data_IF_734624465283
#
_entry.id   IF_734624465283
#
_cell.length_a   1.000
_cell.length_b   1.000
_cell.length_c   1.000
_cell.angle_alpha   90.00
_cell.angle_beta   90.00
_cell.angle_gamma   90.00
#
_symmetry.space_group_name_H-M   'P 1'
#
loop_
_entity.id
_entity.type
_entity.pdbx_description
1 polymer ?
#
# COMPACT_ATOMS: atom_id res chain seq x y z
N UNK A 1 46.70 27.63 42.13
CA UNK A 1 47.53 26.36 41.32
C UNK A 1 47.07 26.22 40.83
N UNK A 2 47.24 26.52 39.02
CA UNK A 2 46.51 26.08 37.75
C UNK A 2 47.24 24.90 37.41
N UNK A 3 46.49 23.68 37.33
CA UNK A 3 47.29 22.70 36.29
C UNK A 3 47.09 22.77 35.05
N UNK A 4 47.91 23.79 34.40
CA UNK A 4 47.76 23.34 32.66
C UNK A 4 47.84 21.85 32.32
N UNK A 5 47.12 21.02 31.62
CA UNK A 5 47.19 20.12 31.11
C UNK A 5 47.19 20.28 29.29
N UNK A 6 48.53 20.26 29.10
CA UNK A 6 49.16 20.32 27.77
C UNK A 6 48.01 19.07 26.54
N UNK A 7 47.68 19.31 25.26
CA UNK A 7 47.20 18.22 24.68
C UNK A 7 48.10 18.34 23.30
N UNK A 8 48.45 16.60 23.29
CA UNK A 8 49.56 16.15 22.31
C UNK A 8 48.58 15.87 21.19
N UNK A 9 48.94 17.27 19.83
CA UNK A 9 48.52 16.34 18.85
C UNK A 9 48.68 15.40 18.11
N UNK A 10 48.83 14.19 17.71
CA UNK A 10 49.34 13.16 16.88
C UNK A 10 48.78 13.19 15.70
N UNK A 11 50.01 13.79 14.56
CA UNK A 11 49.81 14.16 13.33
C UNK A 11 50.15 12.88 12.38
N UNK A 12 48.85 11.59 12.39
CA UNK A 12 48.94 10.68 11.17
C UNK A 12 48.60 10.91 10.03
N UNK A 13 50.01 10.70 9.50
CA UNK A 13 50.17 10.98 8.31
C UNK A 13 49.49 9.60 7.53
N UNK A 14 48.43 8.96 6.94
CA UNK A 14 47.88 8.34 6.15
C UNK A 14 48.43 7.68 4.50
N UNK A 15 49.01 7.46 4.15
CA UNK A 15 49.16 6.97 2.38
C UNK A 15 47.99 6.23 2.30
N UNK A 16 47.18 7.31 1.27
CA UNK A 16 46.27 6.34 0.42
C UNK A 16 47.25 4.95 -0.69
N UNK A 17 46.93 4.07 -0.22
CA UNK A 17 47.30 3.10 -1.56
C UNK A 17 45.39 2.68 -1.88
N UNK A 18 45.64 2.88 -3.12
CA UNK A 18 44.44 3.30 -4.42
C UNK A 18 44.09 1.69 -4.06
N UNK A 19 42.88 1.46 -3.72
CA UNK A 19 42.36 0.42 -4.14
C UNK A 19 41.00 0.62 -5.07
N UNK A 20 41.28 -0.24 -6.36
CA UNK A 20 40.19 0.49 -7.49
C UNK A 20 38.94 0.14 -6.77
N UNK A 21 38.47 1.35 -7.32
CA UNK A 21 36.63 1.22 -7.01
C UNK A 21 36.35 0.14 -8.38
N UNK A 22 35.69 -0.73 -8.16
CA UNK A 22 34.36 -1.42 -8.58
C UNK A 22 33.42 0.02 -9.06
N UNK A 23 33.35 -0.03 -10.25
CA UNK A 23 32.52 1.18 -10.81
C UNK A 23 30.98 0.11 -10.44
N UNK A 24 30.50 1.37 -9.59
CA UNK A 24 28.67 0.78 -9.43
C UNK A 24 28.28 1.20 -10.31
N UNK A 25 27.48 0.47 -11.43
CA UNK A 25 27.00 1.34 -12.25
C UNK A 25 25.90 2.13 -12.11
N UNK A 26 26.02 3.36 -12.37
CA UNK A 26 24.82 4.47 -12.00
C UNK A 26 23.49 3.83 -12.66
N UNK A 27 22.57 3.42 -12.09
CA UNK A 27 21.62 3.49 -12.69
C UNK A 27 20.66 4.69 -12.99
N UNK A 28 20.88 4.76 -14.23
CA UNK A 28 20.17 5.95 -15.10
C UNK A 28 18.84 6.23 -14.22
N UNK A 29 19.01 7.29 -13.56
CA UNK A 29 18.15 8.02 -12.85
C UNK A 29 16.58 8.41 -14.16
N UNK A 30 15.61 7.19 -14.36
CA UNK A 30 14.95 7.71 -15.08
C UNK A 30 14.03 8.72 -14.43
N UNK A 31 14.25 10.02 -15.53
CA UNK A 31 13.11 11.37 -14.52
C UNK A 31 11.64 11.37 -15.21
N UNK A 32 10.93 11.38 -14.43
CA UNK A 32 9.45 11.12 -14.14
C UNK A 32 9.57 12.29 -14.45
N UNK A 33 8.20 13.30 -15.56
CA UNK A 33 7.86 14.05 -15.51
C UNK A 33 6.24 14.47 -14.93
N UNK A 34 5.99 15.32 -14.98
CA UNK A 34 4.70 15.18 -14.34
C UNK A 34 4.01 16.51 -15.40
N UNK A 35 3.27 16.52 -16.53
CA UNK A 35 2.58 17.02 -17.32
C UNK A 35 1.46 17.22 -16.48
N UNK A 36 1.26 19.12 -17.51
CA UNK A 36 -0.09 19.53 -16.80
C UNK A 36 -1.71 18.97 -17.62
N UNK A 37 -2.34 18.88 -17.42
CA UNK A 37 -3.81 18.28 -18.44
C UNK A 37 -4.93 19.24 -18.19
N UNK A 38 -5.76 19.39 -19.00
CA UNK A 38 -7.09 20.10 -18.20
C UNK A 38 -8.27 19.04 -17.97
N UNK A 39 -8.69 19.25 -17.05
CA UNK A 39 -9.76 18.54 -16.40
C UNK A 39 -10.52 18.73 -15.32
N UNK A 40 -12.08 18.80 -16.18
CA UNK A 40 -13.21 19.16 -14.87
C UNK A 40 -12.96 18.36 -13.66
N UNK A 41 -12.53 18.55 -12.63
CA UNK A 41 -12.62 17.76 -11.19
C UNK A 41 -14.37 18.28 -10.32
N UNK A 42 -15.24 17.64 -9.74
CA UNK A 42 -16.61 17.93 -9.03
C UNK A 42 -15.91 18.53 -8.12
N UNK A 43 -16.62 19.45 -7.56
CA UNK A 43 -16.85 19.61 -5.77
C UNK A 43 -16.74 18.59 -5.21
N UNK A 44 -15.87 18.28 -3.91
CA UNK A 44 -16.08 17.07 -2.85
C UNK A 44 -16.84 17.51 -2.23
N UNK A 45 -18.16 16.34 -2.15
CA UNK A 45 -18.98 16.35 -0.77
C UNK A 45 -19.11 14.66 -0.54
N UNK A 46 -18.31 14.38 1.11
CA UNK A 46 -18.58 13.18 1.53
C UNK A 46 -19.62 13.19 2.57
N UNK A 47 -20.59 12.24 3.04
CA UNK A 47 -21.80 12.12 4.36
C UNK A 47 -22.44 14.16 4.32
N UNK A 48 -22.67 14.40 3.39
CA UNK A 48 -23.24 16.19 3.27
C UNK A 48 -22.17 17.17 3.88
N UNK A 49 -21.16 16.58 3.68
CA UNK A 49 -20.07 17.91 4.29
C UNK A 49 -19.20 18.13 2.51
N UNK A 50 -18.55 19.34 2.53
CA UNK A 50 -18.42 19.87 1.48
C UNK A 50 -16.72 20.27 2.01
N UNK A 51 -15.80 19.95 1.03
CA UNK A 51 -14.61 20.39 1.25
C UNK A 51 -13.62 20.40 0.16
N UNK A 52 -12.45 20.85 0.54
CA UNK A 52 -11.19 20.42 -0.68
C UNK A 52 -10.93 19.07 -1.48
N UNK A 53 -10.32 19.06 -2.35
CA UNK A 53 -10.14 17.47 -2.65
C UNK A 53 -8.64 17.63 -1.71
N UNK A 54 -8.30 18.51 -1.68
CA UNK A 54 -6.88 17.82 -0.45
C UNK A 54 -7.34 17.60 0.81
N UNK A 55 -8.31 18.20 1.52
CA UNK A 55 -8.66 17.93 2.90
C UNK A 55 -9.54 16.84 2.56
N UNK A 56 -9.84 15.99 1.85
CA UNK A 56 -10.67 15.16 1.59
C UNK A 56 -9.36 13.77 1.67
N UNK A 57 -8.39 14.22 1.32
CA UNK A 57 -7.06 13.53 0.64
C UNK A 57 -6.37 12.92 1.94
N UNK A 58 -6.16 14.17 2.73
CA UNK A 58 -5.80 14.47 3.90
C UNK A 58 -6.42 13.39 4.82
N UNK A 59 -7.58 13.40 4.63
CA UNK A 59 -8.66 12.41 5.82
C UNK A 59 -8.53 11.19 5.45
N UNK A 60 -8.35 10.72 4.48
CA UNK A 60 -8.12 9.35 4.20
C UNK A 60 -6.78 9.08 4.12
N UNK A 61 -5.45 9.84 3.77
CA UNK A 61 -4.08 9.25 4.46
C UNK A 61 -3.94 9.10 5.44
N UNK A 62 -4.71 10.11 6.65
CA UNK A 62 -4.34 9.97 8.00
C UNK A 62 -5.06 8.89 8.50
N UNK A 63 -5.89 8.21 7.56
CA UNK A 63 -6.47 6.48 8.53
C UNK A 63 -5.72 5.66 7.46
N UNK A 64 -5.32 5.28 6.43
CA UNK A 64 -4.29 4.58 5.79
C UNK A 64 -3.32 4.29 5.99
N UNK A 65 -2.59 5.53 7.00
CA UNK A 65 -1.13 5.15 6.73
C UNK A 65 -0.68 5.53 7.98
N UNK A 66 0.40 4.81 8.62
CA UNK A 66 1.29 5.11 9.69
C UNK A 66 1.50 6.58 10.01
N UNK A 67 1.33 7.43 11.28
CA UNK A 67 2.02 8.55 11.37
C UNK A 67 3.78 8.92 10.91
N UNK A 68 4.21 7.55 11.32
CA UNK A 68 5.71 7.85 10.99
C UNK A 68 5.94 6.98 10.11
N UNK A 69 5.23 6.87 8.56
CA UNK A 69 5.59 6.57 7.52
C UNK A 69 6.57 7.58 7.02
N UNK A 70 7.25 7.48 5.87
CA UNK A 70 8.35 8.68 5.29
C UNK A 70 7.43 9.58 4.64
N UNK A 71 7.56 11.18 4.27
CA UNK A 71 7.23 12.17 3.64
C UNK A 71 6.88 11.51 1.82
N UNK A 72 8.21 10.92 1.28
CA UNK A 72 7.98 10.62 0.01
C UNK A 72 6.68 9.05 -0.19
N UNK A 73 6.13 8.60 0.75
CA UNK A 73 5.32 7.47 0.74
C UNK A 73 3.78 8.49 1.20
N UNK A 74 3.67 9.46 1.92
CA UNK A 74 2.40 10.02 2.17
C UNK A 74 2.32 10.50 0.79
N UNK A 75 3.03 11.14 0.17
CA UNK A 75 3.40 12.01 -1.25
C UNK A 75 2.37 10.82 -1.99
N UNK A 76 2.93 9.99 -2.60
CA UNK A 76 2.64 8.82 -3.21
C UNK A 76 0.92 8.30 -2.99
N UNK A 77 0.84 8.42 -1.84
CA UNK A 77 -0.40 7.79 -1.23
C UNK A 77 -1.78 9.12 -1.51
N UNK A 78 -1.42 10.36 -1.69
CA UNK A 78 -2.05 11.15 -1.57
C UNK A 78 -2.64 11.46 -2.79
N UNK A 79 -1.52 10.88 -3.91
CA UNK A 79 -1.74 10.70 -5.38
C UNK A 79 -2.45 9.67 -5.67
N UNK A 80 -2.89 8.78 -5.14
CA UNK A 80 -3.38 7.50 -5.38
C UNK A 80 -4.38 7.80 -4.96
N UNK A 81 -5.06 8.79 -3.70
CA UNK A 81 -6.08 8.60 -3.10
C UNK A 81 -7.02 9.62 -3.93
N UNK A 82 -6.17 10.80 -4.55
CA UNK A 82 -6.88 11.54 -5.11
C UNK A 82 -7.02 11.09 -6.62
N UNK A 83 -6.53 10.45 -7.01
CA UNK A 83 -7.15 9.59 -8.66
C UNK A 83 -8.05 8.87 -8.45
N UNK A 84 -8.53 7.92 -7.01
CA UNK A 84 -9.58 7.16 -6.64
C UNK A 84 -10.97 8.34 -6.89
N UNK A 85 -10.79 9.05 -5.78
CA UNK A 85 -11.52 9.76 -5.73
C UNK A 85 -12.39 10.38 -6.59
N UNK A 86 -11.10 11.23 -8.00
CA UNK A 86 -11.64 12.13 -9.23
C UNK A 86 -11.89 10.99 -10.27
N UNK A 87 -11.43 9.65 -10.23
CA UNK A 87 -12.30 8.81 -11.28
C UNK A 87 -13.56 8.48 -10.47
N UNK A 88 -13.70 8.15 -9.31
CA UNK A 88 -14.86 8.17 -8.64
C UNK A 88 -16.47 9.14 -9.09
N UNK A 89 -15.86 10.18 -9.22
CA UNK A 89 -16.88 11.57 -9.21
C UNK A 89 -16.84 11.96 -10.63
N UNK A 90 -16.01 11.40 -11.55
CA UNK A 90 -16.01 11.24 -13.03
C UNK A 90 -16.95 10.24 -13.78
N UNK A 91 -16.97 9.33 -12.64
CA UNK A 91 -18.24 7.97 -12.89
C UNK A 91 -19.39 8.55 -12.60
N UNK A 92 -19.72 10.06 -12.12
CA UNK A 92 -21.28 10.79 -11.01
C UNK A 92 -21.72 9.57 -10.34
N UNK A 93 -20.36 9.47 -9.29
CA UNK A 93 -20.83 8.67 -8.02
C UNK A 93 -19.58 9.28 -6.83
N UNK A 94 -21.03 9.46 -5.70
CA UNK A 94 -20.56 10.52 -4.73
C UNK A 94 -19.33 9.51 -3.92
N UNK A 95 -18.36 10.16 -3.30
CA UNK A 95 -17.44 9.49 -2.48
C UNK A 95 -18.40 9.10 -1.23
N UNK A 96 -17.49 7.75 -0.74
CA UNK A 96 -17.94 7.30 0.64
C UNK A 96 -17.00 6.74 1.34
N UNK A 97 -17.38 7.02 2.89
CA UNK A 97 -16.33 6.64 3.61
C UNK A 97 -16.40 5.38 3.89
N UNK A 98 -15.23 3.96 3.39
CA UNK A 98 -15.80 2.31 3.24
C UNK A 98 -14.42 1.75 3.03
N UNK A 99 -14.54 0.82 3.10
CA UNK A 99 -13.48 0.19 3.21
C UNK A 99 -13.29 -0.70 2.16
N UNK A 100 -14.80 -0.92 1.07
CA UNK A 100 -14.34 -1.14 -0.54
C UNK A 100 -14.39 0.02 -1.12
N UNK A 101 -14.11 1.49 -0.64
CA UNK A 101 -13.43 2.05 -1.44
C UNK A 101 -12.33 3.18 -0.82
N UNK A 102 -12.43 3.73 0.04
CA UNK A 102 -11.17 4.41 1.04
C UNK A 102 -12.13 4.93 2.38
N UNK A 103 -11.14 4.54 3.24
CA UNK A 103 -11.41 5.08 4.55
C UNK A 103 -11.46 6.87 4.39
N UNK A 104 -12.54 7.08 5.82
CA UNK A 104 -12.11 8.42 5.92
C UNK A 104 -12.45 9.10 7.11
N UNK A 105 -11.62 9.93 7.69
CA UNK A 105 -12.35 10.38 8.70
C UNK A 105 -12.13 12.40 8.51
N UNK A 106 -12.98 12.96 8.57
CA UNK A 106 -13.04 14.42 9.02
C UNK A 106 -12.06 14.74 10.04
N UNK A 107 -11.43 16.30 9.33
CA UNK A 107 -10.82 16.97 10.43
C UNK A 107 -10.96 17.25 11.93
N UNK A 108 -12.35 17.07 12.21
CA UNK A 108 -13.06 16.73 13.80
C UNK A 108 -12.68 15.70 14.15
N UNK A 109 -12.91 14.33 13.60
CA UNK A 109 -13.35 13.22 14.33
C UNK A 109 -11.35 13.07 14.67
N UNK A 110 -10.45 13.04 13.67
CA UNK A 110 -9.10 12.81 13.56
C UNK A 110 -8.84 13.84 14.75
N UNK A 111 -8.98 14.90 14.94
CA UNK A 111 -8.66 15.76 15.97
C UNK A 111 -9.28 15.17 17.46
N UNK A 112 -10.31 14.78 17.82
CA UNK A 112 -10.66 13.77 18.88
C UNK A 112 -9.77 12.27 18.95
N UNK A 113 -9.45 11.89 17.66
CA UNK A 113 -8.90 10.56 17.96
C UNK A 113 -7.48 11.07 18.49
N UNK A 114 -6.70 11.76 18.07
CA UNK A 114 -4.99 12.24 18.51
C UNK A 114 -5.21 13.67 19.52
N UNK A 115 -6.04 13.82 20.00
CA UNK A 115 -6.08 14.74 21.05
C UNK A 115 -4.84 16.15 20.48
N UNK A 116 -4.45 16.23 21.35
CA UNK A 116 -2.51 16.91 21.28
C UNK A 116 -2.02 16.50 20.42
N UNK A 117 -1.64 15.24 19.95
CA UNK A 117 -0.62 15.28 19.12
C UNK A 117 -1.12 15.89 17.61
N UNK A 118 -2.58 15.48 17.68
CA UNK A 118 -3.77 15.98 16.24
C UNK A 118 -2.35 17.03 15.38
N UNK A 119 -2.27 17.90 15.42
CA UNK A 119 -1.21 18.97 14.84
C UNK A 119 -0.43 18.34 14.09
N UNK A 120 0.57 18.05 14.93
CA UNK A 120 1.53 17.06 14.43
C UNK A 120 1.43 15.93 13.22
N UNK A 121 0.22 15.00 13.50
CA UNK A 121 0.44 14.14 12.61
C UNK A 121 -0.74 14.82 11.40
N UNK A 122 -1.44 15.39 11.88
CA UNK A 122 -2.41 16.03 10.54
C UNK A 122 -1.62 16.53 9.23
N UNK A 123 -0.95 17.52 10.12
CA UNK A 123 0.42 18.19 9.11
C UNK A 123 1.22 17.68 8.63
N UNK A 124 1.29 16.43 8.68
CA UNK A 124 2.49 15.47 7.97
C UNK A 124 1.47 15.47 6.68
N UNK A 125 0.57 14.69 7.03
CA UNK A 125 -0.40 13.99 5.56
C UNK A 125 -1.07 15.57 5.10
N UNK A 126 -1.01 16.55 5.62
CA UNK A 126 -2.12 18.18 4.69
C UNK A 126 -0.87 18.26 3.66
N UNK A 127 0.53 18.46 4.55
CA UNK A 127 1.64 18.82 3.58
C UNK A 127 1.64 17.67 2.79
N UNK A 128 1.55 16.83 2.60
CA UNK A 128 1.86 15.71 1.54
C UNK A 128 0.56 15.53 0.69
N UNK A 129 -0.12 16.12 0.53
CA UNK A 129 -1.65 16.46 -0.03
C UNK A 129 -1.41 17.71 -0.77
N UNK A 130 -0.77 18.93 -0.08
CA UNK A 130 -0.80 20.20 -0.73
C UNK A 130 0.76 20.05 -1.47
N UNK A 131 1.81 19.56 -1.51
CA UNK A 131 3.05 19.38 -2.04
C UNK A 131 2.39 18.71 -3.40
N UNK A 132 1.43 17.74 -3.31
CA UNK A 132 1.06 16.95 -4.54
C UNK A 132 -0.51 17.36 -5.16
N UNK A 133 -0.57 18.90 -4.49
CA UNK A 133 -2.12 19.42 -5.27
C UNK A 133 -2.14 19.06 -6.91
N UNK A 134 -3.86 18.71 -6.94
CA UNK A 134 -4.16 18.38 -8.21
C UNK A 134 -3.70 17.31 -9.21
N UNK A 135 -2.11 16.68 -8.50
CA UNK A 135 -1.60 15.51 -9.11
C UNK A 135 -2.47 13.87 -9.24
N UNK A 136 -2.34 13.71 -10.19
CA UNK A 136 -3.33 11.97 -10.21
C UNK A 136 -2.35 10.80 -11.55
N UNK A 137 -2.55 10.00 -11.37
CA UNK A 137 -2.68 8.97 -11.75
C UNK A 137 -3.63 8.80 -13.02
N UNK A 138 -3.02 8.56 -14.11
CA UNK A 138 -3.90 8.32 -15.22
C UNK A 138 -2.96 7.14 -16.30
N UNK A 139 -3.73 6.66 -17.11
CA UNK A 139 -3.76 5.84 -18.51
C UNK A 139 -2.76 6.31 -19.67
N UNK A 140 -2.50 5.77 -20.35
CA UNK A 140 -1.82 6.30 -21.70
C UNK A 140 -3.01 6.94 -22.34
N UNK A 141 -3.91 6.67 -22.44
CA UNK A 141 -5.38 7.35 -22.70
C UNK A 141 -5.86 9.24 -22.20
N UNK A 142 -4.86 9.02 -20.65
CA UNK A 142 -5.30 10.34 -19.78
C UNK A 142 -6.47 10.33 -19.13
N UNK A 143 -7.12 8.55 -18.81
CA UNK A 143 -8.01 8.24 -18.22
C UNK A 143 -7.34 8.26 -16.34
N UNK A 144 -8.11 8.84 -15.48
CA UNK A 144 -7.62 8.28 -13.58
C UNK A 144 -8.09 7.00 -13.84
N UNK A 145 -6.76 6.05 -13.57
CA UNK A 145 -6.59 4.74 -13.02
C UNK A 145 -7.14 4.48 -11.74
N UNK A 146 -7.61 3.22 -11.84
CA UNK A 146 -7.87 2.24 -10.70
C UNK A 146 -6.63 2.75 -9.70
N UNK A 147 -6.24 3.33 -8.72
CA UNK A 147 -5.03 3.23 -8.10
C UNK A 147 -5.51 2.62 -6.62
N UNK A 148 -5.54 1.04 -6.68
CA UNK A 148 -5.68 0.49 -5.61
C UNK A 148 -4.50 0.61 -5.04
N UNK A 149 -4.63 0.18 -3.61
CA UNK A 149 -3.92 0.03 -2.59
C UNK A 149 -4.18 -0.77 -1.11
N UNK A 150 -3.25 -1.37 -0.86
CA UNK A 150 -3.19 -2.22 0.15
C UNK A 150 -2.21 -2.02 1.50
N UNK A 151 -2.75 -2.38 3.19
CA UNK A 151 -1.69 -1.93 4.25
C UNK A 151 0.15 -2.87 3.55
N UNK A 152 -0.26 -4.08 3.53
CA UNK A 152 0.97 -5.07 3.37
C UNK A 152 0.67 -6.37 2.65
N UNK A 153 1.53 -6.23 1.60
CA UNK A 153 1.58 -7.50 0.44
C UNK A 153 2.49 -8.71 0.93
N UNK A 154 2.34 -10.03 0.58
CA UNK A 154 3.12 -11.04 1.22
C UNK A 154 4.70 -11.14 0.52
N UNK A 155 5.79 -9.80 0.33
CA UNK A 155 6.29 -9.82 0.06
C UNK A 155 6.46 -9.77 -1.82
N UNK A 156 5.20 -9.40 -2.57
CA UNK A 156 5.07 -9.18 -3.88
C UNK A 156 3.47 -8.85 -3.78
N UNK A 157 3.61 -7.86 -4.81
CA UNK A 157 1.74 -7.56 -5.08
C UNK A 157 1.24 -8.54 -5.99
N UNK A 158 0.49 -8.58 -6.23
CA UNK A 158 -0.33 -9.76 -7.45
C UNK A 158 -0.84 -9.01 -8.69
N UNK A 159 -1.02 -9.63 -9.93
CA UNK A 159 -1.85 -9.36 -10.72
C UNK A 159 -3.37 -9.18 -10.99
N UNK A 160 -4.38 -8.20 -11.01
CA UNK A 160 -5.29 -7.96 -11.02
C UNK A 160 -6.54 -8.94 -11.66
N UNK A 161 -5.90 -9.73 -12.73
CA UNK A 161 -6.50 -11.07 -12.69
C UNK A 161 -7.02 -11.74 -11.65
N UNK A 162 -5.92 -12.32 -10.88
CA UNK A 162 -6.03 -12.92 -9.69
C UNK A 162 -6.28 -12.49 -8.73
N UNK A 163 -6.99 -11.47 -8.17
CA UNK A 163 -8.15 -11.24 -7.03
C UNK A 163 -9.36 -10.35 -7.88
N UNK A 164 -9.36 -9.91 -8.67
CA UNK A 164 -10.64 -9.45 -9.77
C UNK A 164 -11.49 -10.13 -10.44
N UNK A 165 -10.66 -10.70 -10.92
CA UNK A 165 -11.10 -11.62 -12.05
C UNK A 165 -11.01 -10.78 -13.83
N UNK A 166 -10.49 -9.62 -13.66
CA UNK A 166 -10.27 -8.75 -14.45
C UNK A 166 -8.54 -7.95 -14.83
N UNK A 167 -8.35 -8.28 -15.92
CA UNK A 167 -6.81 -7.59 -16.32
C UNK A 167 -6.66 -6.49 -16.56
N UNK A 168 -6.17 -5.64 -15.65
CA UNK A 168 -5.58 -4.09 -16.56
C UNK A 168 -3.80 -4.17 -16.16
N UNK A 169 -3.78 -3.36 -17.54
CA UNK A 169 -2.59 -3.39 -17.64
C UNK A 169 -1.43 -2.84 -16.40
N UNK A 170 -2.26 -1.90 -15.45
CA UNK A 170 -1.56 -0.68 -14.24
C UNK A 170 -1.39 -1.40 -13.17
N UNK A 171 -2.21 -2.50 -13.06
CA UNK A 171 -1.96 -3.40 -12.01
C UNK A 171 -1.71 -4.78 -12.21
N UNK A 172 -0.25 -4.48 -12.05
CA UNK A 172 0.58 -5.85 -12.23
C UNK A 172 1.75 -6.23 -11.31
N UNK A 173 1.80 -7.61 -10.73
CA UNK A 173 2.39 -8.23 -9.83
C UNK A 173 3.74 -7.34 -9.45
N UNK A 174 4.46 -6.99 -8.73
CA UNK A 174 5.63 -6.08 -8.30
C UNK A 174 6.17 -6.17 -6.87
N UNK A 175 7.59 -6.75 -6.92
CA UNK A 175 8.51 -6.85 -5.76
C UNK A 175 7.89 -5.95 -4.95
N UNK A 176 7.91 -6.33 -3.55
CA UNK A 176 7.66 -5.67 -2.23
C UNK A 176 8.29 -6.45 -1.19
N UNK A 177 9.25 -7.03 -1.64
CA UNK A 177 10.49 -7.78 -0.37
C UNK A 177 10.18 -7.08 1.25
N UNK A 178 10.51 -5.22 1.03
CA UNK A 178 10.35 -4.53 2.20
C UNK A 178 9.08 -4.91 2.92
N UNK A 179 8.25 -5.25 2.62
CA UNK A 179 7.18 -5.91 3.26
C UNK A 179 7.68 -7.05 4.37
N UNK A 180 8.58 -7.97 4.29
CA UNK A 180 8.42 -9.05 4.46
C UNK A 180 9.24 -8.89 5.88
N UNK A 181 9.76 -7.74 5.93
CA UNK A 181 10.80 -7.12 7.47
C UNK A 181 9.72 -6.65 8.25
N UNK A 182 7.97 -6.93 7.93
CA UNK A 182 7.40 -6.13 9.43
C UNK A 182 6.50 -6.78 9.87
N UNK A 183 6.89 -6.39 11.48
CA UNK A 183 6.70 -7.42 12.65
C UNK A 183 5.05 -8.16 12.63
N UNK A 184 4.52 -7.29 11.91
CA UNK A 184 3.03 -8.34 11.73
C UNK A 184 2.97 -8.93 10.13
N UNK A 185 3.77 -8.96 9.54
CA UNK A 185 3.58 -9.52 8.24
C UNK A 185 3.48 -11.17 8.37
N UNK A 186 3.36 -12.25 9.13
CA UNK A 186 2.88 -13.26 9.42
C UNK A 186 1.76 -13.38 10.37
N UNK A 187 0.65 -13.79 10.13
CA UNK A 187 -0.78 -13.66 11.12
C UNK A 187 -1.09 -15.04 11.11
N UNK A 188 -1.62 -16.04 12.27
CA UNK A 188 -2.21 -17.35 12.54
C UNK A 188 -3.52 -16.66 12.89
N UNK A 189 -4.07 -18.01 12.74
CA UNK A 189 -5.80 -17.71 12.66
C UNK A 189 -6.13 -19.12 13.17
N UNK A 190 -7.12 -19.35 13.94
CA UNK A 190 -6.95 -21.08 14.29
C UNK A 190 -8.67 -20.61 14.38
N UNK A 191 -9.41 -21.48 13.28
CA UNK A 191 -11.04 -21.89 13.38
C UNK A 191 -11.31 -23.25 13.41
N UNK A 192 -12.27 -23.52 14.75
CA UNK A 192 -12.47 -25.00 14.97
C UNK A 192 -13.37 -25.42 13.61
N UNK A 193 -13.44 -26.39 13.59
CA UNK A 193 -14.08 -27.29 12.17
C UNK A 193 -15.88 -27.30 12.80
N UNK A 194 -16.28 -26.86 14.27
CA UNK A 194 -17.43 -26.61 14.30
C UNK A 194 -17.67 -25.17 13.85
N UNK A 195 -16.88 -24.12 13.64
CA UNK A 195 -16.96 -22.90 13.36
C UNK A 195 -17.03 -23.09 11.79
N UNK A 196 -16.04 -24.05 11.54
CA UNK A 196 -16.19 -23.87 10.22
C UNK A 196 -17.29 -24.49 9.27
N UNK A 197 -18.15 -25.54 10.10
CA UNK A 197 -19.69 -25.96 9.95
C UNK A 197 -20.33 -24.95 9.86
N UNK A 198 -19.97 -24.49 10.99
CA UNK A 198 -21.73 -23.45 11.67
C UNK A 198 -21.68 -22.14 11.33
N UNK A 199 -20.40 -21.55 10.82
CA UNK A 199 -20.69 -20.04 10.93
C UNK A 199 -20.05 -19.80 9.05
N UNK A 200 -19.40 -20.83 8.70
CA UNK A 200 -18.85 -20.71 7.41
C UNK A 200 -19.56 -21.84 6.29
N UNK A 201 -20.34 -22.84 6.87
CA UNK A 201 -20.72 -23.68 6.09
C UNK A 201 -19.78 -24.88 5.64
N UNK A 202 -18.66 -25.05 6.17
CA UNK A 202 -17.69 -25.73 5.61
C UNK A 202 -17.21 -27.26 6.37
N UNK A 203 -18.32 -28.18 6.07
CA UNK A 203 -18.16 -28.86 7.24
C UNK A 203 -16.88 -30.13 6.64
N UNK A 204 -15.57 -30.14 7.91
CA UNK A 204 -14.66 -30.67 7.68
C UNK A 204 -13.52 -30.83 6.49
N UNK A 205 -13.54 -29.13 6.12
CA UNK A 205 -13.14 -29.03 4.96
C UNK A 205 -11.65 -29.47 4.73
N UNK A 206 -11.03 -29.99 4.00
CA UNK A 206 -9.98 -30.19 3.27
C UNK A 206 -9.33 -28.98 2.08
N UNK A 207 -8.48 -28.40 2.17
CA UNK A 207 -8.12 -27.37 1.02
C UNK A 207 -6.39 -28.00 0.54
N UNK A 208 -7.14 -28.37 -0.72
CA UNK A 208 -6.16 -28.52 -1.92
C UNK A 208 -5.84 -27.53 -2.75
N UNK A 209 -4.74 -27.18 -3.15
CA UNK A 209 -4.35 -26.13 -3.93
C UNK A 209 -4.56 -26.61 -5.59
N UNK A 210 -5.46 -26.18 -5.77
CA UNK A 210 -5.59 -26.27 -7.73
C UNK A 210 -4.65 -26.12 -8.57
N UNK A 211 -4.65 -24.36 -8.57
CA UNK A 211 -3.66 -23.56 -9.35
C UNK A 211 -2.67 -22.17 -8.37
N UNK A 212 -1.78 -21.47 -9.17
CA UNK A 212 -1.12 -20.85 -8.83
C UNK A 212 -1.00 -19.45 -9.40
N UNK A 213 -1.34 -18.50 -8.63
CA UNK A 213 -0.63 -17.01 -9.78
C UNK A 213 0.80 -17.14 -10.12
N UNK A 214 1.01 -16.16 -11.09
CA UNK A 214 2.16 -16.10 -11.54
C UNK A 214 3.09 -15.83 -10.85
N UNK A 215 3.12 -15.18 -9.35
CA UNK A 215 4.35 -15.05 -8.65
C UNK A 215 4.43 -16.58 -7.71
N UNK A 216 3.60 -17.34 -8.05
CA UNK A 216 3.53 -18.71 -7.29
C UNK A 216 2.28 -18.78 -6.06
N UNK A 217 2.09 -17.54 -5.42
CA UNK A 217 0.84 -18.11 -4.43
C UNK A 217 -0.02 -18.86 -4.69
N UNK A 218 -0.58 -19.57 -4.33
CA UNK A 218 -1.77 -20.75 -3.81
C UNK A 218 -3.25 -19.37 -4.56
N UNK A 219 -3.83 -20.02 -6.06
CA UNK A 219 -4.69 -18.79 -6.75
C UNK A 219 -6.07 -19.57 -6.28
N UNK A 220 -6.42 -20.80 -6.73
CA UNK A 220 -7.40 -21.53 -6.32
C UNK A 220 -7.08 -22.70 -5.39
N UNK A 221 -8.25 -22.79 -4.59
CA UNK A 221 -8.56 -24.26 -3.39
C UNK A 221 -9.65 -24.99 -4.08
N UNK A 222 -9.60 -26.57 -3.67
CA UNK A 222 -10.68 -27.20 -3.73
C UNK A 222 -11.23 -27.32 -2.48
N UNK A 223 -12.57 -26.83 -1.98
CA UNK A 223 -12.38 -26.91 -0.88
C UNK A 223 -14.26 -27.57 -0.51
N UNK A 224 -14.53 -29.02 -0.07
CA UNK A 224 -15.79 -29.58 -0.02
C UNK A 224 -15.92 -29.78 -1.55
N UNK A 225 -15.37 -30.23 -2.34
CA UNK A 225 -15.93 -30.45 -3.67
C UNK A 225 -16.00 -29.00 -4.57
N UNK A 226 -15.86 -28.28 -4.09
CA UNK A 226 -15.97 -26.63 -4.78
C UNK A 226 -14.95 -26.44 -4.90
N UNK A 227 -14.61 -24.96 -6.45
CA UNK A 227 -13.43 -24.36 -6.01
C UNK A 227 -13.80 -23.43 -5.62
N UNK A 228 -12.57 -21.98 -5.10
CA UNK A 228 -13.16 -21.08 -4.41
C UNK A 228 -11.61 -20.23 -4.97
N UNK A 229 -11.68 -18.97 -5.11
CA UNK A 229 -10.51 -17.94 -5.27
C UNK A 229 -9.72 -18.14 -4.13
N UNK A 230 -8.54 -17.82 -3.59
CA UNK A 230 -7.94 -17.31 -2.42
C UNK A 230 -8.73 -16.26 -1.72
N UNK A 231 -8.98 -15.13 -2.88
CA UNK A 231 -9.43 -13.98 -2.58
C UNK A 231 -10.66 -14.00 -1.72
N UNK A 232 -11.79 -15.14 -2.42
CA UNK A 232 -13.31 -15.86 -1.99
C UNK A 232 -12.81 -16.01 -0.82
N UNK A 233 -12.08 -17.30 -0.19
CA UNK A 233 -11.49 -17.33 1.31
C UNK A 233 -11.13 -16.65 2.06
N UNK A 234 -10.65 -15.61 1.78
CA UNK A 234 -10.06 -14.45 2.53
C UNK A 234 -11.32 -13.92 3.16
N UNK A 235 -11.96 -13.60 2.09
CA UNK A 235 -13.17 -12.93 2.51
C UNK A 235 -14.25 -14.04 3.43
N UNK A 236 -14.88 -14.72 2.88
CA UNK A 236 -15.18 -15.68 3.63
C UNK A 236 -15.32 -16.30 4.55
N UNK A 237 -13.86 -16.59 5.15
CA UNK A 237 -12.82 -16.92 6.27
C UNK A 237 -12.59 -15.82 7.15
N UNK A 238 -12.54 -14.20 6.82
CA UNK A 238 -12.11 -13.11 7.64
C UNK A 238 -10.65 -13.30 7.98
N UNK A 239 -9.92 -13.77 6.64
CA UNK A 239 -8.54 -13.84 6.73
C UNK A 239 -7.95 -12.62 5.90
N UNK A 240 -6.83 -12.04 7.15
CA UNK A 240 -5.67 -11.28 6.74
C UNK A 240 -5.37 -10.53 5.30
N UNK A 241 -5.12 -11.70 4.69
CA UNK A 241 -4.40 -11.58 3.22
C UNK A 241 -5.18 -13.08 2.30
N UNK A 242 -5.56 -12.56 1.26
CA UNK A 242 -5.65 -13.94 0.32
C UNK A 242 -3.92 -15.01 0.03
N UNK A 243 -3.04 -14.16 0.70
CA UNK A 243 -2.25 -15.52 0.70
C UNK A 243 -1.94 -16.10 2.02
N UNK A 244 -2.14 -17.49 1.94
CA UNK A 244 -2.45 -18.21 3.62
C UNK A 244 -1.76 -19.47 3.21
N UNK A 245 -1.50 -20.09 4.02
CA UNK A 245 -0.85 -21.39 4.47
C UNK A 245 -2.14 -22.66 5.28
N UNK A 246 -2.49 -23.32 4.97
CA UNK A 246 -3.45 -24.41 5.69
C UNK A 246 -2.84 -25.28 6.19
N UNK A 247 -2.64 -25.57 7.74
CA UNK A 247 -2.05 -26.58 8.52
C UNK A 247 -3.85 -27.08 9.18
N UNK A 248 -3.73 -28.61 9.06
CA UNK A 248 -4.69 -29.31 9.74
C UNK A 248 -4.64 -29.95 11.09
N UNK A 249 -5.76 -29.28 12.23
CA UNK A 249 -4.93 -29.99 13.89
C UNK A 249 -5.98 -30.97 14.01
N UNK A 250 -6.08 -31.45 15.40
CA UNK A 250 -7.17 -32.83 15.69
C UNK A 250 -8.22 -31.98 15.66
N UNK A 251 -8.32 -30.68 16.58
CA UNK A 251 -9.87 -29.96 16.28
C UNK A 251 -10.23 -28.57 15.46
N UNK A 252 -9.26 -28.76 14.64
CA UNK A 252 -10.15 -27.32 13.13
C UNK A 252 -8.71 -26.92 12.24
N UNK A 253 -8.70 -26.03 12.10
CA UNK A 253 -7.91 -25.45 11.04
C UNK A 253 -6.62 -24.16 11.78
N UNK A 254 -5.66 -24.00 11.15
CA UNK A 254 -5.33 -23.05 11.30
C UNK A 254 -4.71 -22.67 10.30
N UNK A 255 -4.61 -21.26 9.64
CA UNK A 255 -4.68 -20.32 9.15
C UNK A 255 -3.25 -19.88 9.25
N UNK A 256 -2.15 -19.41 8.40
CA UNK A 256 -1.05 -19.00 8.18
C UNK A 256 -1.17 -17.84 7.14
N UNK A 257 -1.75 -16.69 7.52
CA UNK A 257 -1.19 -15.59 6.29
C UNK A 257 -0.34 -14.79 6.60
N UNK A 258 0.13 -14.35 4.88
CA UNK A 258 0.98 -13.30 4.77
C UNK A 258 0.59 -12.17 3.85
N UNK A 259 1.55 -10.99 4.31
CA UNK A 259 0.88 -9.64 4.15
C UNK A 259 -0.76 -9.41 5.24
N UNK A 260 -1.21 -8.05 4.34
CA UNK A 260 -2.68 -7.20 4.99
C UNK A 260 -3.32 -6.72 3.86
N UNK A 261 -4.61 -7.51 3.60
CA UNK A 261 -5.19 -7.26 2.15
C UNK A 261 -5.12 -7.99 1.08
N UNK A 262 -5.88 -7.45 0.00
CA UNK A 262 -5.89 -7.80 -1.26
C UNK A 262 -4.80 -8.15 -2.51
N UNK A 263 -3.80 -7.55 -1.76
CA UNK A 263 -2.47 -7.40 -2.34
C UNK A 263 -2.52 -6.80 -3.84
N UNK A 264 -2.95 -6.24 -4.30
CA UNK A 264 -3.57 -4.98 -5.48
C UNK A 264 -3.14 -4.07 -5.63
N UNK A 265 -2.17 -3.42 -6.64
CA UNK A 265 -1.44 -2.61 -6.63
C UNK A 265 -0.21 -1.82 -5.38
N UNK A 266 -0.49 -0.57 -4.99
CA UNK A 266 0.57 0.19 -3.85
C UNK A 266 0.71 -0.32 -2.45
N UNK A 267 1.37 -1.24 -1.51
CA UNK A 267 1.54 -1.28 -0.64
C UNK A 267 1.95 -0.68 0.27
N UNK A 268 1.14 -0.35 1.39
CA UNK A 268 1.97 0.90 2.03
C UNK A 268 3.04 0.56 2.75
N UNK A 269 3.38 -0.44 3.44
CA UNK A 269 4.83 -0.72 4.24
C UNK A 269 5.74 -1.21 2.88
N UNK A 270 5.52 -1.66 1.87
CA UNK A 270 6.55 -1.60 1.14
C UNK A 270 6.87 0.04 0.03
N UNK A 271 5.70 0.63 0.12
CA UNK A 271 5.93 2.09 -0.67
C UNK A 271 7.28 3.09 0.70
N UNK A 272 6.69 3.05 1.78
CA UNK A 272 7.68 3.09 2.82
C UNK A 272 9.01 2.81 2.87
N UNK A 273 8.87 1.50 2.57
CA UNK A 273 10.33 0.65 2.50
C UNK A 273 10.78 1.45 1.13
N UNK A 274 10.28 1.77 0.21
CA UNK A 274 11.13 2.37 -1.05
C UNK A 274 11.59 3.66 -0.53
N UNK A 275 10.91 4.97 0.17
CA UNK A 275 10.89 5.97 0.53
C UNK A 275 12.19 6.02 1.70
N UNK A 276 12.75 4.97 2.63
CA UNK A 276 13.50 4.77 3.48
C UNK A 276 14.57 4.77 2.58
N UNK A 277 14.42 4.00 1.54
CA UNK A 277 15.75 3.73 0.44
C UNK A 277 16.21 5.17 -0.39
N UNK A 278 15.41 5.90 0.16
CA UNK A 278 15.44 7.52 -0.77
C UNK A 278 15.08 7.57 -2.02
N UNK A 279 13.89 6.75 -2.22
CA UNK A 279 12.82 6.44 -3.63
C UNK A 279 11.93 7.59 -3.58
N UNK A 280 11.98 8.37 -4.85
CA UNK A 280 10.67 9.62 -4.66
C UNK A 280 9.56 9.33 -4.84
N UNK A 281 8.24 9.62 -4.67
CA UNK A 281 6.80 9.44 -4.36
C UNK A 281 6.49 8.90 -5.98
N UNK A 282 7.39 9.89 -7.36
CA UNK A 282 7.27 9.37 -8.65
C UNK A 282 7.99 7.96 -9.00
N UNK A 283 8.92 7.64 -8.46
CA UNK A 283 9.78 6.39 -8.16
C UNK A 283 8.42 5.31 -7.86
N UNK A 284 8.38 5.59 -6.19
CA UNK A 284 7.35 4.78 -5.82
C UNK A 284 6.41 4.15 -6.92
N UNK A 285 5.42 5.37 -7.19
CA UNK A 285 4.03 5.17 -8.10
C UNK A 285 4.27 4.45 -9.28
N UNK A 286 5.51 4.36 -9.62
CA UNK A 286 5.86 3.80 -11.15
C UNK A 286 6.47 2.55 -10.91
N UNK A 287 6.83 2.42 -9.70
CA UNK A 287 6.61 0.85 -9.56
C UNK A 287 5.65 -0.14 -9.13
N UNK A 288 4.44 0.99 -8.57
CA UNK A 288 3.29 -0.06 -8.10
C UNK A 288 2.33 0.05 -8.89
N UNK A 289 2.79 0.86 -10.01
CA UNK A 289 1.58 1.17 -11.17
C UNK A 289 2.30 1.36 -12.33
N UNK A 290 1.78 -0.28 -13.60
CA UNK A 290 3.00 -0.51 -14.85
C UNK A 290 2.16 0.89 -15.92
N UNK A 291 2.46 1.03 -17.08
CA UNK A 291 1.96 1.83 -18.20
C UNK A 291 0.95 3.25 -17.77
N UNK A 292 1.77 3.80 -16.79
CA UNK A 292 0.71 4.73 -15.97
C UNK A 292 1.67 6.44 -16.31
N UNK A 293 0.77 7.58 -16.40
CA UNK A 293 1.64 8.46 -16.43
C UNK A 293 1.06 9.40 -14.97
N UNK A 294 1.63 10.34 -14.51
CA UNK A 294 1.49 11.26 -13.45
C UNK A 294 1.41 12.77 -13.90
N UNK A 295 0.12 13.19 -13.69
CA UNK A 295 -0.20 14.70 -14.61
C UNK A 295 -0.92 15.41 -13.58
N UNK A 296 -0.64 16.53 -13.39
CA UNK A 296 -1.54 17.66 -12.94
C UNK A 296 -2.59 18.13 -14.18
N UNK A 297 -4.23 18.56 -13.19
CA UNK A 297 -5.14 18.68 -13.38
C UNK A 297 -5.31 20.56 -12.91
#
# INVERSE_FOLDING_TARGET
MKKMIAVFIALLVFTFVGCASETATEEQATEYQVTTVSMNVPDVTIDGMSMTMDEYVTGVICVELQNWFEPECFKAFAIAARTNAVRRLNQGKELIDSTSFQCFMSKTELKELWGDDFAFYYNIAYSAALETHNMIVVDQQGKPVDAMYHALSSGQTEDSFYVTGVETSHLKGVDSHWDEKISCFEHKRFISYDDLETKYGLKKPKFKVVSQTASGNPYEYEVCSKTYTATELMYKLYLRSNVFKVNNLEDGIEFTTYGYGHGLGMSAYGANGMAKEGKTYLQILNHFYTDIRVVRY
#
